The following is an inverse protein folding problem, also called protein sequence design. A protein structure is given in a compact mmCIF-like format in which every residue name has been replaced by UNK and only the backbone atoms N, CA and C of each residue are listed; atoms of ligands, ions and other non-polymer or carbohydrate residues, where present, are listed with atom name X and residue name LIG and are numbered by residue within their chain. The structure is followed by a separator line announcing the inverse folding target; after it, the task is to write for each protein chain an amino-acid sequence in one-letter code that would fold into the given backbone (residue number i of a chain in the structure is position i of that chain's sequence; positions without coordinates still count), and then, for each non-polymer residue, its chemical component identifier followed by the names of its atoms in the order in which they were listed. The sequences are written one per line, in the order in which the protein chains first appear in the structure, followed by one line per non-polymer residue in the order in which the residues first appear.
data_IF_656328935515
#
_entry.id   IF_656328935515
#
_cell.length_a   1.000
_cell.length_b   1.000
_cell.length_c   1.000
_cell.angle_alpha   90.00
_cell.angle_beta   90.00
_cell.angle_gamma   90.00
#
_symmetry.space_group_name_H-M   'P 1'
#
loop_
_entity.id
_entity.type
_entity.pdbx_description
1 polymer ?
#
# COMPACT_ATOMS: atom_id res chain seq x y z
N UNK A 1 -33.40 -30.70 22.55
CA UNK A 1 -33.55 -31.46 21.45
C UNK A 1 -31.53 -31.73 20.87
N UNK A 2 -31.18 -32.83 20.83
CA UNK A 2 -30.10 -33.32 20.69
C UNK A 2 -29.24 -32.98 19.48
N UNK A 3 -28.21 -32.15 18.74
CA UNK A 3 -27.81 -31.76 17.88
C UNK A 3 -26.83 -33.68 17.67
N UNK A 4 -26.79 -33.69 15.97
CA UNK A 4 -25.72 -35.08 15.37
C UNK A 4 -24.68 -34.33 15.26
N UNK A 5 -23.80 -35.44 16.25
CA UNK A 5 -22.32 -35.14 16.21
C UNK A 5 -22.01 -35.64 14.51
N UNK A 6 -20.90 -34.34 14.04
CA UNK A 6 -20.46 -34.94 12.36
C UNK A 6 -19.39 -35.96 12.72
N UNK A 7 -19.00 -36.75 11.93
CA UNK A 7 -18.24 -37.06 12.03
C UNK A 7 -16.39 -37.09 11.85
N UNK A 8 -15.64 -37.37 11.61
CA UNK A 8 -14.17 -37.14 11.78
C UNK A 8 -13.93 -37.53 10.06
N UNK A 9 -13.58 -36.81 8.95
CA UNK A 9 -12.72 -36.58 7.97
C UNK A 9 -11.60 -37.58 7.92
N UNK A 10 -11.39 -38.57 7.88
CA UNK A 10 -10.21 -39.56 6.95
C UNK A 10 -9.20 -38.78 6.85
N UNK A 11 -8.37 -38.39 6.84
CA UNK A 11 -6.87 -37.71 5.45
C UNK A 11 -5.75 -39.13 5.12
N UNK A 12 -6.70 -39.41 3.70
CA UNK A 12 -5.36 -40.22 3.39
C UNK A 12 -4.36 -39.59 3.01
N UNK A 13 -3.04 -39.92 3.93
CA UNK A 13 -1.93 -39.84 3.38
C UNK A 13 -1.21 -40.37 2.47
N UNK A 14 -1.02 -39.43 1.01
CA UNK A 14 -0.59 -40.13 -0.19
C UNK A 14 0.67 -39.93 -0.07
N UNK A 15 1.51 -40.89 0.39
CA UNK A 15 2.92 -40.81 0.47
C UNK A 15 3.32 -41.24 -1.41
N UNK A 16 4.49 -40.11 -1.58
CA UNK A 16 4.67 -40.22 -3.05
C UNK A 16 5.80 -40.76 -2.74
N UNK A 17 6.59 -41.99 -3.43
CA UNK A 17 7.84 -42.40 -3.34
C UNK A 17 8.33 -41.14 -4.38
N UNK A 18 9.65 -40.76 -4.06
CA UNK A 18 10.73 -40.12 -4.64
C UNK A 18 11.50 -41.20 -5.60
N UNK A 19 11.30 -41.26 -6.41
CA UNK A 19 12.52 -42.09 -7.36
C UNK A 19 13.50 -41.30 -8.11
N UNK A 20 14.54 -41.46 -7.12
CA UNK A 20 15.80 -40.65 -6.95
C UNK A 20 16.54 -41.44 -8.93
N UNK A 21 16.46 -40.78 -10.22
CA UNK A 21 17.01 -40.99 -11.07
C UNK A 21 18.12 -39.96 -11.02
N UNK A 22 19.13 -40.94 -11.06
CA UNK A 22 20.53 -39.81 -11.23
C UNK A 22 21.10 -40.47 -13.15
N UNK A 23 21.25 -39.38 -13.71
CA UNK A 23 21.12 -39.21 -15.44
C UNK A 23 22.83 -37.88 -15.05
N UNK A 24 23.79 -38.28 -15.46
CA UNK A 24 25.03 -37.34 -15.98
C UNK A 24 24.96 -36.69 -17.82
N UNK A 25 24.24 -35.51 -17.61
CA UNK A 25 23.99 -34.72 -18.51
C UNK A 25 24.58 -33.25 -18.58
N UNK A 26 25.94 -32.80 -18.07
CA UNK A 26 26.00 -31.80 -18.38
C UNK A 26 26.41 -31.57 -20.20
N UNK A 27 25.27 -30.65 -20.15
CA UNK A 27 25.04 -29.61 -20.92
C UNK A 27 25.72 -28.20 -20.19
N UNK A 28 26.61 -27.98 -20.92
CA UNK A 28 27.89 -26.87 -20.37
C UNK A 28 26.73 -25.49 -21.27
N UNK A 29 25.71 -24.93 -20.24
CA UNK A 29 24.60 -23.91 -20.34
C UNK A 29 25.35 -22.59 -21.49
N UNK A 30 25.03 -22.60 -22.43
CA UNK A 30 24.98 -21.27 -23.28
C UNK A 30 24.83 -20.02 -21.97
N UNK A 31 25.89 -19.22 -21.92
CA UNK A 31 25.10 -17.78 -21.26
C UNK A 31 24.65 -17.11 -22.14
N UNK A 32 22.88 -17.19 -21.68
CA UNK A 32 22.21 -16.17 -22.33
C UNK A 32 22.65 -14.95 -21.84
N UNK A 33 23.45 -13.94 -22.94
CA UNK A 33 23.42 -12.65 -23.26
C UNK A 33 22.25 -12.05 -22.35
N UNK A 34 22.27 -10.91 -21.43
CA UNK A 34 21.16 -10.09 -21.31
C UNK A 34 20.43 -9.11 -22.97
N UNK A 35 19.20 -9.87 -23.02
CA UNK A 35 18.38 -9.32 -23.99
C UNK A 35 18.35 -8.03 -23.90
N UNK A 36 19.40 -7.06 -25.18
CA UNK A 36 19.15 -6.04 -25.24
C UNK A 36 17.67 -5.01 -25.01
N UNK A 37 16.79 -5.45 -25.18
CA UNK A 37 15.29 -4.89 -25.14
C UNK A 37 14.64 -4.87 -23.72
N UNK A 38 15.45 -5.70 -22.85
CA UNK A 38 15.29 -5.82 -21.39
C UNK A 38 15.70 -4.17 -20.54
N UNK A 39 16.91 -3.84 -21.48
CA UNK A 39 17.76 -2.75 -20.61
C UNK A 39 17.58 -1.49 -21.29
N UNK A 40 16.75 -1.56 -22.49
CA UNK A 40 16.43 0.03 -22.95
C UNK A 40 14.61 0.20 -22.37
N UNK A 41 13.78 -1.24 -22.14
CA UNK A 41 12.60 -0.70 -21.29
C UNK A 41 12.58 -0.25 -19.74
N UNK A 42 13.76 -1.15 -19.24
CA UNK A 42 13.90 -0.32 -17.83
C UNK A 42 14.79 1.07 -17.88
N UNK A 43 15.33 1.19 -19.10
CA UNK A 43 16.05 2.72 -18.81
C UNK A 43 14.82 3.71 -19.15
N UNK A 44 14.14 3.76 -20.33
CA UNK A 44 12.94 4.63 -20.35
C UNK A 44 11.65 4.59 -19.15
N UNK A 45 11.77 3.45 -18.25
CA UNK A 45 10.27 3.66 -17.30
C UNK A 45 11.29 4.62 -16.18
N UNK A 46 12.90 4.06 -16.05
CA UNK A 46 13.80 4.80 -15.14
C UNK A 46 13.64 6.65 -15.44
N UNK A 47 13.54 6.70 -16.57
CA UNK A 47 13.18 8.31 -16.98
C UNK A 47 12.28 8.64 -16.66
N UNK A 48 10.66 8.24 -17.56
CA UNK A 48 10.06 8.43 -16.82
C UNK A 48 9.43 8.98 -15.66
N UNK A 49 10.19 8.00 -14.86
CA UNK A 49 9.97 8.01 -13.01
C UNK A 49 10.96 8.98 -12.43
N UNK A 50 11.74 9.83 -13.77
CA UNK A 50 12.83 10.88 -12.65
C UNK A 50 11.79 12.08 -13.95
N UNK A 51 11.51 11.93 -14.66
CA UNK A 51 10.49 13.43 -15.21
C UNK A 51 9.14 13.60 -14.37
N UNK A 52 8.70 12.00 -14.03
CA UNK A 52 7.24 12.65 -13.24
C UNK A 52 7.51 13.03 -11.53
N UNK A 53 9.28 12.45 -10.91
CA UNK A 53 9.38 13.06 -9.99
C UNK A 53 9.55 15.02 -9.85
N UNK A 54 9.97 15.11 -10.57
CA UNK A 54 10.46 16.58 -11.28
C UNK A 54 8.91 17.75 -11.18
N UNK A 55 8.01 17.04 -11.90
CA UNK A 55 6.96 17.32 -11.97
C UNK A 55 6.20 17.39 -10.87
N UNK A 56 6.30 16.40 -9.84
CA UNK A 56 5.89 16.27 -8.40
C UNK A 56 6.29 17.30 -8.00
N UNK A 57 7.17 17.74 -7.83
CA UNK A 57 8.14 18.69 -6.92
C UNK A 57 8.10 19.66 -7.31
N UNK A 58 7.79 20.02 -8.52
CA UNK A 58 7.07 21.58 -8.94
C UNK A 58 5.87 21.67 -8.57
N UNK A 59 5.32 20.89 -8.36
CA UNK A 59 3.81 21.04 -8.03
C UNK A 59 3.57 21.10 -6.80
N UNK A 60 4.36 19.91 -5.74
CA UNK A 60 4.31 20.57 -4.36
C UNK A 60 4.55 21.34 -3.86
N UNK A 61 5.70 22.14 -4.65
CA UNK A 61 6.23 23.43 -4.27
C UNK A 61 5.31 24.78 -4.48
N UNK A 62 4.09 24.29 -4.88
CA UNK A 62 2.82 24.88 -5.14
C UNK A 62 2.16 24.61 -3.99
N UNK A 63 2.08 24.20 -3.07
CA UNK A 63 1.34 23.44 -2.12
C UNK A 63 1.94 23.73 -0.35
N UNK A 64 1.87 25.15 0.05
CA UNK A 64 2.17 25.68 1.50
C UNK A 64 2.19 24.11 2.31
N UNK A 65 3.60 24.21 2.72
CA UNK A 65 3.35 22.71 3.84
C UNK A 65 3.34 21.02 3.67
N UNK A 66 3.41 21.23 1.90
CA UNK A 66 3.79 19.55 1.12
C UNK A 66 5.16 19.10 1.64
N UNK A 67 6.02 19.92 2.20
CA UNK A 67 7.41 19.74 2.50
C UNK A 67 7.17 18.92 3.26
N UNK A 68 6.68 19.13 4.24
CA UNK A 68 6.61 18.11 5.62
C UNK A 68 5.78 16.85 5.49
N UNK A 69 5.55 16.49 4.27
CA UNK A 69 4.92 15.00 3.94
C UNK A 69 5.93 14.44 2.71
N UNK A 70 6.20 12.62 2.91
CA UNK A 70 6.97 11.91 2.67
C UNK A 70 6.26 11.56 0.94
N UNK A 71 6.64 11.65 -0.16
CA UNK A 71 6.48 11.05 -1.29
C UNK A 71 6.43 9.81 -1.40
N UNK A 72 5.95 9.08 -1.92
CA UNK A 72 5.95 7.12 -2.18
C UNK A 72 5.52 7.15 -3.59
N UNK A 73 6.44 6.21 -4.23
CA UNK A 73 5.31 6.05 -6.02
C UNK A 73 5.04 5.04 -5.66
N UNK A 74 3.78 4.34 -6.40
CA UNK A 74 2.84 3.46 -6.23
C UNK A 74 3.00 2.83 -7.71
N UNK A 75 3.97 1.97 -7.70
CA UNK A 75 3.97 0.77 -9.43
C UNK A 75 3.58 -0.18 -9.61
N UNK A 76 3.20 -0.70 -8.47
CA UNK A 76 2.58 -2.43 -9.08
C UNK A 76 1.12 -1.87 -9.53
N UNK A 77 1.15 -3.33 -10.07
CA UNK A 77 0.27 -4.01 -10.26
C UNK A 77 -1.48 -3.94 -11.44
N UNK A 78 -2.60 -3.67 -11.29
CA UNK A 78 -3.53 -3.05 -12.39
C UNK A 78 -3.12 -1.69 -12.88
N UNK A 79 -2.52 -0.60 -12.25
CA UNK A 79 -2.44 0.63 -12.74
C UNK A 79 -1.75 0.98 -13.48
N UNK A 80 -0.46 -0.33 -13.89
CA UNK A 80 0.90 -0.04 -15.58
C UNK A 80 -0.36 -0.20 -16.27
N UNK A 81 -0.93 -1.17 -16.03
CA UNK A 81 -1.86 -1.86 -17.38
C UNK A 81 -3.05 -1.18 -17.95
N UNK A 82 -3.77 -0.43 -17.05
CA UNK A 82 -5.17 0.35 -17.44
C UNK A 82 -5.01 1.69 -17.89
N UNK A 83 -3.83 2.28 -16.97
CA UNK A 83 -3.05 3.73 -17.38
C UNK A 83 -1.96 3.86 -17.61
N UNK A 84 -1.92 3.17 -18.97
CA UNK A 84 -0.75 3.69 -19.42
C UNK A 84 -0.01 4.95 -19.76
N UNK A 85 1.53 5.35 -19.33
CA UNK A 85 1.71 6.44 -19.40
C UNK A 85 1.81 7.02 -18.29
N UNK A 86 0.75 6.84 -17.41
CA UNK A 86 0.44 7.53 -16.12
C UNK A 86 1.19 6.94 -15.09
N UNK A 87 1.59 8.33 -13.74
CA UNK A 87 2.63 7.76 -12.96
C UNK A 87 2.31 8.16 -11.07
N UNK A 88 1.52 6.96 -10.62
CA UNK A 88 1.35 7.14 -9.54
C UNK A 88 1.82 7.41 -8.13
N UNK A 89 1.62 8.57 -7.21
CA UNK A 89 2.44 8.72 -6.17
C UNK A 89 0.96 9.15 -5.29
N UNK A 90 1.84 9.05 -3.59
CA UNK A 90 1.56 10.00 -2.74
C UNK A 90 2.02 10.26 -1.63
N UNK A 91 1.46 11.13 -1.45
CA UNK A 91 1.75 12.48 -0.28
C UNK A 91 1.41 12.14 0.72
N UNK A 92 2.57 11.45 1.85
CA UNK A 92 1.60 10.96 3.37
C UNK A 92 2.26 11.86 4.05
N UNK A 93 1.33 12.87 5.14
CA UNK A 93 1.68 13.28 6.67
C UNK A 93 1.86 11.98 7.37
N UNK A 94 2.88 12.01 8.36
CA UNK A 94 2.84 10.81 9.40
C UNK A 94 1.45 11.23 10.26
N UNK A 95 1.18 10.19 10.45
CA UNK A 95 0.09 10.20 11.35
C UNK A 95 0.42 9.58 12.96
N UNK A 96 1.86 8.98 12.97
CA UNK A 96 2.12 8.02 14.25
C UNK A 96 3.81 7.87 13.68
N UNK A 97 4.33 8.19 15.15
CA UNK A 97 3.84 7.82 15.89
C UNK A 97 3.66 9.36 16.45
N UNK A 98 4.12 10.63 16.01
CA UNK A 98 3.28 12.04 16.44
C UNK A 98 2.83 12.30 14.87
N UNK A 99 1.95 13.06 14.94
CA UNK A 99 0.68 13.21 13.85
C UNK A 99 1.08 14.23 13.76
N UNK A 100 1.41 15.24 12.36
CA UNK A 100 1.71 15.81 11.84
C UNK A 100 0.27 16.32 10.74
N UNK A 101 -0.06 17.83 11.26
CA UNK A 101 -1.10 18.05 11.26
C UNK A 101 -0.95 18.74 9.32
N UNK A 102 -1.56 17.70 8.50
CA UNK A 102 -1.56 18.26 7.02
C UNK A 102 -2.26 19.69 6.34
N UNK A 103 -1.93 20.76 6.04
CA UNK A 103 -2.45 22.48 6.17
C UNK A 103 -3.34 21.94 4.82
N UNK A 104 -4.53 22.59 5.11
CA UNK A 104 -5.53 22.57 3.67
C UNK A 104 -4.97 22.72 2.48
N UNK A 105 -5.32 22.36 1.40
CA UNK A 105 -6.52 21.31 0.80
C UNK A 105 -5.68 19.56 1.53
N UNK A 106 -5.17 19.75 1.54
CA UNK A 106 -3.99 18.26 1.90
C UNK A 106 -4.81 17.97 3.10
N UNK A 107 -4.89 16.24 2.78
CA UNK A 107 -5.27 15.07 4.07
C UNK A 107 -3.93 14.48 4.65
N UNK A 108 -3.90 13.42 5.42
CA UNK A 108 -3.21 12.70 6.05
C UNK A 108 -2.47 11.68 4.63
N UNK A 109 -3.04 11.48 4.04
CA UNK A 109 -2.96 10.82 2.38
C UNK A 109 -2.97 11.43 1.48
N UNK A 110 -3.05 11.74 0.24
CA UNK A 110 -3.49 12.69 -0.78
C UNK A 110 -2.58 11.94 -1.98
N UNK A 111 -3.54 11.37 -2.83
CA UNK A 111 -3.00 10.68 -4.57
C UNK A 111 -2.84 11.97 -5.07
N UNK A 112 -1.14 11.55 -5.61
CA UNK A 112 -0.87 12.33 -6.97
C UNK A 112 -0.81 11.62 -8.39
N UNK A 113 -1.29 11.95 -9.04
CA UNK A 113 -1.36 11.50 -10.80
C UNK A 113 -0.58 12.50 -11.50
N UNK A 114 0.41 12.05 -12.13
CA UNK A 114 1.38 12.65 -13.39
C UNK A 114 0.76 11.84 -14.08
N UNK A 115 0.18 12.74 -15.69
CA UNK A 115 -0.67 12.16 -16.59
C UNK A 115 0.26 11.93 -18.19
N UNK A 116 -0.25 11.29 -18.90
CA UNK A 116 0.90 11.68 -20.06
C UNK A 116 1.56 13.05 -20.67
N UNK A 117 0.31 13.98 -20.50
CA UNK A 117 0.40 15.38 -20.43
C UNK A 117 1.11 16.53 -19.90
N UNK A 118 1.90 15.57 -19.22
CA UNK A 118 2.77 16.14 -17.90
C UNK A 118 2.07 17.02 -16.51
N UNK A 119 0.85 17.22 -17.06
CA UNK A 119 -0.08 17.80 -15.77
C UNK A 119 -0.08 17.08 -14.25
N UNK A 120 -0.05 17.92 -13.31
CA UNK A 120 -0.17 16.47 -12.14
C UNK A 120 -1.38 16.99 -11.30
N UNK A 121 -2.37 15.72 -11.61
CA UNK A 121 -3.92 15.96 -10.93
C UNK A 121 -3.41 15.62 -8.79
N UNK A 122 -3.86 15.94 -8.03
CA UNK A 122 -4.24 16.21 -6.56
C UNK A 122 -5.07 15.51 -6.33
N UNK A 123 -5.52 13.95 -5.93
CA UNK A 123 -6.80 13.44 -5.14
C UNK A 123 -6.55 13.10 -3.85
N UNK A 124 -7.31 14.03 -3.12
CA UNK A 124 -7.04 14.45 -1.31
C UNK A 124 -8.40 13.20 -0.99
N UNK A 125 -9.73 12.71 -2.25
CA UNK A 125 -10.66 12.55 -1.41
C UNK A 125 -11.49 11.66 -2.42
N UNK A 126 -12.29 10.53 -1.86
CA UNK A 126 -12.84 9.68 -2.96
C UNK A 126 -13.64 9.93 -4.25
N UNK A 127 -13.97 11.26 -3.82
CA UNK A 127 -14.98 12.00 -5.32
C UNK A 127 -14.35 12.20 -6.00
N UNK A 128 -12.76 12.94 -6.09
CA UNK A 128 -11.57 12.91 -6.76
C UNK A 128 -11.25 11.71 -7.34
N UNK A 129 -11.04 10.88 -7.39
CA UNK A 129 -10.51 9.90 -7.60
C UNK A 129 -12.03 9.14 -8.30
N UNK A 130 -13.28 9.32 -7.99
CA UNK A 130 -13.93 8.34 -9.10
C UNK A 130 -13.92 9.27 -10.22
N UNK A 131 -13.73 10.48 -10.19
CA UNK A 131 -13.93 11.62 -11.07
C UNK A 131 -12.75 11.16 -11.90
N UNK A 132 -11.67 11.00 -11.43
CA UNK A 132 -10.51 10.54 -12.51
C UNK A 132 -11.09 8.91 -12.50
N UNK A 133 -10.84 8.03 -12.36
CA UNK A 133 -11.82 6.89 -13.07
C UNK A 133 -12.37 7.21 -14.10
N UNK A 134 -13.80 7.81 -13.88
CA UNK A 134 -14.87 7.82 -14.68
C UNK A 134 -14.08 9.17 -15.99
N UNK A 135 -13.42 9.06 -15.90
CA UNK A 135 -12.29 10.02 -17.24
C UNK A 135 -11.23 9.31 -18.23
N UNK A 136 -11.28 8.39 -17.66
CA UNK A 136 -9.79 7.91 -18.04
C UNK A 136 -9.66 6.38 -17.88
N UNK A 137 -10.54 6.25 -16.93
CA UNK A 137 -10.55 4.73 -17.57
C UNK A 137 -10.69 4.14 -19.03
N UNK A 138 -10.30 3.31 -18.79
CA UNK A 138 -10.35 2.30 -20.80
C UNK A 138 -12.12 1.67 -19.98
N UNK A 139 -12.60 1.45 -21.04
CA UNK A 139 -13.80 1.11 -21.53
C UNK A 139 -13.50 -0.51 -20.71
N UNK A 140 -14.08 -0.87 -19.96
CA UNK A 140 -14.10 -2.33 -19.58
C UNK A 140 -14.99 -3.61 -20.07
N UNK A 141 -14.77 -3.51 -21.36
CA UNK A 141 -16.17 -4.05 -21.91
C UNK A 141 -16.16 -5.86 -22.02
N UNK A 142 -15.14 -6.29 -20.68
CA UNK A 142 -14.81 -7.71 -20.28
C UNK A 142 -14.98 -7.74 -18.76
N UNK A 143 -15.47 -8.72 -18.58
CA UNK A 143 -15.30 -9.27 -16.88
C UNK A 143 -14.15 -8.86 -16.33
N UNK A 144 -13.17 -9.73 -16.87
CA UNK A 144 -11.57 -9.21 -16.63
C UNK A 144 -11.15 -8.26 -16.59
N UNK A 145 -11.50 -7.06 -17.76
CA UNK A 145 -11.22 -5.50 -17.85
C UNK A 145 -12.20 -4.85 -16.51
N UNK A 146 -12.87 -5.48 -16.08
CA UNK A 146 -13.76 -4.78 -14.93
C UNK A 146 -12.88 -4.88 -13.97
N UNK A 147 -12.73 -6.44 -13.42
CA UNK A 147 -12.14 -6.86 -12.38
C UNK A 147 -10.70 -6.07 -12.47
N UNK A 148 -9.84 -5.81 -13.46
CA UNK A 148 -8.83 -5.17 -12.98
C UNK A 148 -9.26 -3.71 -12.78
N UNK A 149 -10.23 -3.49 -13.22
CA UNK A 149 -10.65 -1.92 -12.74
C UNK A 149 -10.97 -1.73 -11.40
N UNK A 150 -11.58 -2.64 -10.89
CA UNK A 150 -11.58 -3.02 -9.27
C UNK A 150 -10.72 -3.03 -8.62
N UNK A 151 -9.32 -3.85 -8.78
CA UNK A 151 -8.38 -3.86 -8.21
C UNK A 151 -7.67 -2.83 -8.29
N UNK A 152 -7.38 -1.65 -9.25
CA UNK A 152 -6.86 -0.48 -9.76
C UNK A 152 -7.77 0.48 -8.45
N UNK A 153 -8.56 0.51 -8.61
CA UNK A 153 -9.31 0.94 -7.51
C UNK A 153 -9.37 0.80 -6.10
N UNK A 154 -9.35 -0.42 -5.57
CA UNK A 154 -9.19 -0.58 -4.31
C UNK A 154 -7.87 -0.17 -3.63
N UNK A 155 -6.98 -0.64 -4.43
CA UNK A 155 -4.98 -0.24 -4.16
C UNK A 155 -4.96 1.67 -4.34
N UNK A 156 -6.18 2.23 -4.84
CA UNK A 156 -5.60 3.45 -4.47
C UNK A 156 -6.53 3.83 -3.31
N UNK A 157 -7.51 3.41 -2.93
CA UNK A 157 -8.32 3.58 -1.93
C UNK A 157 -7.83 3.30 -0.55
N UNK A 158 -6.77 2.05 -0.77
CA UNK A 158 -6.22 1.50 0.55
C UNK A 158 -5.17 2.55 0.77
N UNK A 159 -4.61 3.86 -0.23
CA UNK A 159 -3.39 4.70 0.13
C UNK A 159 -4.56 6.04 0.86
N UNK A 160 -5.92 5.88 0.37
CA UNK A 160 -6.74 7.30 0.95
C UNK A 160 -6.52 6.76 2.52
N UNK A 161 -6.99 5.59 3.04
CA UNK A 161 -7.46 5.29 4.08
C UNK A 161 -6.24 4.58 5.28
N UNK A 162 -5.12 4.81 4.62
CA UNK A 162 -3.12 4.28 5.29
C UNK A 162 -3.27 5.26 6.05
N UNK A 163 -2.93 4.69 7.58
CA UNK A 163 -2.26 5.34 8.38
C UNK A 163 -0.85 5.04 8.84
N UNK A 164 -0.27 4.26 8.32
CA UNK A 164 1.45 3.60 7.82
C UNK A 164 1.62 2.52 8.57
N UNK A 165 0.46 1.90 9.53
CA UNK A 165 0.48 0.53 10.16
C UNK A 165 -0.64 -0.24 9.62
N UNK A 166 -1.78 0.22 8.88
CA UNK A 166 -2.14 -0.68 7.87
C UNK A 166 -2.00 -1.13 7.12
N UNK A 167 -1.79 -2.88 6.77
CA UNK A 167 -1.29 -3.64 5.46
C UNK A 167 -2.76 -4.22 4.82
N UNK A 168 -2.93 -4.29 3.74
CA UNK A 168 -4.04 -4.52 3.11
C UNK A 168 -3.76 -5.63 2.39
N UNK A 169 -4.66 -6.82 1.79
CA UNK A 169 -4.96 -7.66 0.79
C UNK A 169 -6.35 -7.56 0.07
N UNK A 170 -5.81 -7.86 -0.99
CA UNK A 170 -7.25 -7.99 -2.05
C UNK A 170 -7.15 -9.28 -2.56
N UNK A 171 -7.94 -10.43 -1.50
CA UNK A 171 -8.11 -11.56 -2.32
C UNK A 171 -9.17 -11.15 -4.00
N UNK A 172 -8.15 -12.34 -4.63
CA UNK A 172 -9.09 -12.89 -6.09
C UNK A 172 -10.45 -12.99 -6.08
N UNK A 173 -10.99 -13.91 -4.90
CA UNK A 173 -12.04 -14.09 -4.62
C UNK A 173 -13.44 -13.20 -3.85
N UNK A 174 -12.55 -12.12 -3.56
CA UNK A 174 -13.19 -11.26 -3.14
C UNK A 174 -14.03 -10.35 -4.14
N UNK A 175 -13.39 -10.43 -5.23
CA UNK A 175 -13.78 -9.71 -6.60
C UNK A 175 -15.31 -10.59 -7.27
N UNK A 176 -16.05 -9.93 -7.34
CA UNK A 176 -17.35 -10.39 -8.35
C UNK A 176 -17.70 -9.82 -9.21
N UNK A 177 -17.95 -10.00 -10.18
CA UNK A 177 -18.54 -9.55 -11.79
C UNK A 177 -20.42 -10.11 -11.86
N UNK A 178 -21.12 -9.26 -11.80
CA UNK A 178 -22.46 -9.43 -12.14
C UNK A 178 -23.06 -8.38 -13.46
N UNK A 179 -23.88 -9.20 -14.23
CA UNK A 179 -24.64 -8.16 -15.14
C UNK A 179 -25.68 -7.78 -14.99
N UNK A 180 -25.45 -6.41 -14.97
CA UNK A 180 -26.87 -5.79 -14.45
C UNK A 180 -28.16 -6.10 -15.84
N UNK A 181 -29.23 -5.28 -15.54
CA UNK A 181 -30.60 -5.79 -16.61
C UNK A 181 -30.35 -4.79 -17.36
N UNK A 182 -29.68 -3.73 -17.50
CA UNK A 182 -29.39 -2.23 -18.57
C UNK A 182 -28.28 -2.98 -19.29
N UNK A 183 -27.67 -3.99 -19.03
CA UNK A 183 -26.93 -4.18 -20.46
C UNK A 183 -25.41 -4.01 -20.06
N UNK A 184 -25.21 -3.45 -18.62
CA UNK A 184 -23.66 -3.36 -18.55
C UNK A 184 -23.40 -4.23 -17.11
N UNK A 185 -22.67 -3.91 -16.52
CA UNK A 185 -21.78 -4.47 -14.86
C UNK A 185 -21.64 -3.45 -13.94
N UNK A 186 -22.02 -4.76 -12.66
CA UNK A 186 -21.43 -4.39 -11.86
C UNK A 186 -20.49 -4.95 -11.00
N UNK A 187 -19.42 -4.87 -10.23
CA UNK A 187 -18.18 -5.31 -9.66
C UNK A 187 -18.04 -4.94 -8.22
N UNK A 188 -18.25 -6.10 -7.54
CA UNK A 188 -18.13 -5.81 -6.25
C UNK A 188 -16.67 -6.29 -5.50
N UNK A 189 -15.75 -5.20 -4.84
CA UNK A 189 -14.89 -6.28 -4.75
C UNK A 189 -14.02 -5.61 -2.43
N UNK A 190 -13.13 -6.72 -2.33
CA UNK A 190 -12.63 -6.12 -1.14
C UNK A 190 -11.29 -5.85 -0.99
N UNK A 191 -10.74 -5.06 -0.23
CA UNK A 191 -9.34 -4.99 0.71
C UNK A 191 -9.59 -5.34 1.80
N UNK A 192 -9.32 -6.27 2.25
CA UNK A 192 -8.98 -6.71 3.75
C UNK A 192 -8.17 -6.36 4.38
N UNK A 193 -8.05 -5.91 5.74
CA UNK A 193 -6.55 -5.46 6.81
C UNK A 193 -6.21 -6.95 7.16
N UNK A 194 -5.05 -6.96 6.76
CA UNK A 194 -4.87 -7.78 7.57
C UNK A 194 -4.36 -8.14 8.98
N UNK A 195 -4.57 -8.79 10.25
CA UNK A 195 -4.86 -8.51 11.35
C UNK A 195 -3.69 -8.92 11.67
N UNK A 196 -2.81 -7.49 12.33
CA UNK A 196 -1.80 -7.58 13.25
C UNK A 196 -2.06 -6.09 14.14
N UNK A 197 -1.81 -6.57 15.05
CA UNK A 197 -1.35 -5.09 16.15
C UNK A 197 -2.93 -4.65 16.68
N UNK A 198 -4.39 -5.58 16.43
CA UNK A 198 -5.51 -5.16 16.82
C UNK A 198 -6.23 -4.69 15.58
N UNK A 199 -5.31 -4.46 14.42
CA UNK A 199 -6.10 -3.87 13.38
C UNK A 199 -6.78 -5.01 12.58
N UNK A 200 -8.23 -4.75 12.44
CA UNK A 200 -8.88 -5.66 11.37
C UNK A 200 -9.79 -4.79 10.43
N UNK A 201 -10.82 -5.44 9.69
CA UNK A 201 -11.83 -4.95 8.70
C UNK A 201 -11.51 -4.72 7.27
N UNK A 202 -11.80 -4.21 6.79
CA UNK A 202 -11.54 -3.95 5.58
C UNK A 202 -12.08 -2.51 4.52
N UNK A 203 -12.09 -2.59 3.43
CA UNK A 203 -12.99 -1.27 2.36
C UNK A 203 -13.55 -2.03 1.24
N UNK A 204 -14.99 -2.04 1.17
CA UNK A 204 -15.48 -2.68 -0.07
C UNK A 204 -15.92 -1.56 -1.07
N UNK A 205 -15.62 -2.20 -2.26
CA UNK A 205 -15.73 -0.77 -3.56
C UNK A 205 -16.79 -1.85 -4.05
N UNK A 206 -17.71 -0.70 -4.84
CA UNK A 206 -18.45 -0.66 -6.00
C UNK A 206 -18.43 -0.25 -7.05
N UNK A 207 -18.20 -1.08 -8.13
CA UNK A 207 -18.03 0.03 -9.53
C UNK A 207 -19.22 -0.61 -10.38
N UNK A 208 -19.73 0.68 -11.23
CA UNK A 208 -20.97 -0.02 -12.10
C UNK A 208 -20.23 0.98 -13.33
N UNK A 209 -20.65 -0.05 -14.44
CA UNK A 209 -19.96 -0.09 -15.72
C UNK A 209 -21.11 0.35 -16.74
N UNK A 210 -21.68 0.61 -17.68
CA UNK A 210 -22.73 0.92 -18.43
C UNK A 210 -22.55 -0.13 -19.90
N UNK A 211 -23.32 -0.28 -20.73
CA UNK A 211 -23.30 -1.65 -21.61
C UNK A 211 -22.50 -1.13 -22.47
N UNK A 212 -21.58 0.15 -22.63
CA UNK A 212 -20.12 0.13 -23.49
C UNK A 212 -19.02 -0.31 -22.75
N UNK A 213 -19.33 -0.52 -21.49
CA UNK A 213 -17.79 -0.74 -20.74
C UNK A 213 -17.50 0.91 -20.00
N UNK A 214 -18.02 1.69 -20.04
CA UNK A 214 -17.62 2.55 -19.55
C UNK A 214 -17.98 3.25 -18.19
N UNK A 215 -17.23 3.58 -17.55
CA UNK A 215 -17.44 3.43 -15.60
C UNK A 215 -18.45 4.66 -15.60
N UNK A 216 -19.68 4.23 -15.25
CA UNK A 216 -21.07 5.52 -14.87
C UNK A 216 -20.55 6.07 -13.08
N UNK A 217 -20.65 5.06 -12.27
CA UNK A 217 -19.99 5.18 -10.82
C UNK A 217 -19.07 4.22 -10.43
N UNK A 218 -18.60 4.66 -9.27
CA UNK A 218 -17.74 3.96 -8.02
C UNK A 218 -17.60 4.76 -6.69
N UNK A 219 -17.73 3.64 -6.17
CA UNK A 219 -17.87 4.07 -4.54
C UNK A 219 -17.18 3.10 -3.60
N UNK A 220 -16.75 3.57 -2.15
CA UNK A 220 -16.33 2.88 -1.34
C UNK A 220 -17.32 2.44 -0.01
N UNK A 221 -16.68 1.51 0.69
CA UNK A 221 -17.46 2.00 2.29
C UNK A 221 -16.50 1.40 2.93
N UNK A 222 -15.51 2.02 3.47
CA UNK A 222 -14.53 1.32 4.77
C UNK A 222 -14.83 1.14 6.36
N UNK A 223 -14.61 -0.15 6.62
CA UNK A 223 -14.77 -0.44 7.78
C UNK A 223 -13.89 -1.50 8.30
N UNK A 224 -12.95 -0.33 9.15
CA UNK A 224 -11.47 -0.56 9.62
C UNK A 224 -11.43 0.11 11.16
N UNK A 225 -11.37 -1.05 11.85
CA UNK A 225 -10.98 -1.34 13.12
C UNK A 225 -9.36 -0.95 13.36
N UNK A 226 -8.72 0.40 13.68
CA UNK A 226 -7.09 0.66 14.23
C UNK A 226 -6.92 -0.25 15.15
N UNK A 227 -5.68 -0.94 14.94
CA UNK A 227 -5.27 -1.67 16.24
C UNK A 227 -4.48 -0.31 17.17
N UNK A 228 -4.03 -0.99 18.39
CA UNK A 228 -2.88 0.12 18.79
C UNK A 228 -2.16 0.55 18.44
N UNK A 229 -2.28 2.17 18.61
CA UNK A 229 -0.94 2.76 17.98
C UNK A 229 0.29 3.51 19.34
N UNK A 230 1.21 3.03 19.35
CA UNK A 230 1.92 3.13 20.78
C UNK A 230 2.28 4.71 20.17
N UNK A 231 2.10 5.63 20.87
CA UNK A 231 2.67 7.35 20.91
C UNK A 231 4.26 7.40 21.20
N UNK A 232 5.25 7.46 20.43
CA UNK A 232 6.29 7.74 20.88
C UNK A 232 7.17 9.05 21.54
N UNK A 233 7.47 8.25 22.49
CA UNK A 233 8.19 9.12 23.50
C UNK A 233 9.54 8.96 23.54
N UNK A 234 10.44 9.15 22.61
CA UNK A 234 11.83 8.50 22.79
C UNK A 234 12.56 9.96 23.52
N UNK A 235 11.52 10.94 23.58
CA UNK A 235 12.32 12.60 24.83
C UNK A 235 12.62 11.62 26.02
N UNK A 236 11.46 10.19 26.33
CA UNK A 236 11.51 10.19 27.87
C UNK A 236 12.31 8.63 27.71
N UNK A 237 13.25 8.28 26.97
CA UNK A 237 14.32 7.42 26.91
C UNK A 237 15.26 7.65 28.10
N UNK A 238 15.43 8.89 28.97
CA UNK A 238 16.03 9.46 30.03
C UNK A 238 15.29 9.59 31.33
N UNK A 239 13.79 9.19 31.21
CA UNK A 239 13.75 9.87 32.18
C UNK A 239 13.68 9.23 33.49
N UNK A 240 13.62 10.02 34.61
CA UNK A 240 14.16 9.77 35.72
C UNK A 240 13.64 8.63 36.88
N UNK A 241 12.06 8.45 35.97
CA UNK A 241 11.55 7.70 36.54
C UNK A 241 11.58 6.29 35.77
N UNK A 242 12.05 5.61 36.31
CA UNK A 242 12.08 3.98 35.46
C UNK A 242 11.12 3.27 35.30
N UNK A 243 10.05 3.61 35.25
CA UNK A 243 8.67 3.37 35.06
C UNK A 243 8.41 3.67 33.62
N UNK A 244 8.34 5.21 33.65
CA UNK A 244 8.44 6.08 32.43
C UNK A 244 9.15 6.16 31.24
N UNK A 245 10.49 5.57 31.36
CA UNK A 245 11.36 5.18 31.00
C UNK A 245 11.25 3.58 30.19
N UNK A 246 10.91 2.27 30.86
CA UNK A 246 9.94 1.23 30.58
C UNK A 246 8.99 1.11 29.94
N UNK A 247 8.22 2.28 30.11
CA UNK A 247 6.79 2.31 28.82
C UNK A 247 7.47 2.97 27.89
N UNK A 248 8.35 3.88 27.96
CA UNK A 248 9.01 4.99 26.70
C UNK A 248 9.45 4.20 25.41
N UNK A 249 10.50 2.77 26.29
CA UNK A 249 11.39 1.98 25.37
C UNK A 249 9.87 0.62 25.18
N UNK A 250 9.43 0.31 25.93
CA UNK A 250 8.45 -0.70 25.27
C UNK A 250 7.65 0.53 23.81
N UNK A 251 7.13 0.87 23.94
CA UNK A 251 6.19 1.87 23.05
C UNK A 251 6.87 1.42 22.10
N UNK A 252 8.45 2.56 21.71
CA UNK A 252 9.06 2.29 20.87
C UNK A 252 9.51 0.65 19.94
N UNK A 253 10.05 0.00 20.75
CA UNK A 253 10.18 -1.71 20.64
C UNK A 253 8.76 -2.40 19.89
N UNK A 254 7.78 -1.75 20.36
CA UNK A 254 5.97 -2.05 19.43
C UNK A 254 6.23 -1.74 18.54
N UNK A 255 6.47 -0.23 17.74
CA UNK A 255 6.19 0.33 17.04
C UNK A 255 7.51 -0.45 15.75
N UNK A 256 8.55 -1.09 16.39
CA UNK A 256 9.77 -1.97 15.98
C UNK A 256 10.15 -0.88 14.32
N UNK A 257 10.04 -1.46 12.79
CA UNK A 257 10.80 -0.35 11.93
C UNK A 257 10.24 0.49 11.76
N UNK A 258 8.56 0.85 12.26
CA UNK A 258 8.17 1.83 11.65
C UNK A 258 8.01 2.90 12.17
N UNK A 259 8.59 2.92 13.36
CA UNK A 259 9.48 4.33 14.12
C UNK A 259 11.06 5.00 13.37
N UNK A 260 11.52 4.22 12.33
CA UNK A 260 12.85 4.56 11.98
C UNK A 260 12.57 6.34 11.73
N UNK A 261 11.92 7.16 10.68
CA UNK A 261 11.52 8.00 10.13
C UNK A 261 11.65 9.21 11.77
N UNK A 262 11.09 8.89 12.60
CA UNK A 262 10.71 9.20 14.12
C UNK A 262 11.99 9.34 14.45
N UNK A 263 12.45 7.96 14.92
CA UNK A 263 13.53 8.12 15.72
C UNK A 263 15.12 9.12 14.88
N UNK A 264 14.84 9.05 13.78
CA UNK A 264 15.93 9.74 13.09
C UNK A 264 15.57 11.49 13.34
N UNK A 265 14.43 12.14 13.32
CA UNK A 265 14.24 13.37 13.66
C UNK A 265 14.58 13.67 15.08
N UNK A 266 14.56 12.34 15.92
CA UNK A 266 14.60 13.14 17.36
C UNK A 266 15.83 12.66 17.56
N UNK A 267 16.38 11.97 17.09
CA UNK A 267 18.01 11.94 17.38
C UNK A 267 18.76 13.39 16.71
N UNK A 268 18.29 13.86 15.68
CA UNK A 268 19.39 15.11 14.95
C UNK A 268 18.74 16.26 16.46
N UNK A 269 18.11 16.35 16.76
CA UNK A 269 17.40 17.06 17.86
C UNK A 269 18.07 16.74 19.42
N UNK A 270 18.37 15.40 19.75
CA UNK A 270 18.75 15.10 20.82
C UNK A 270 20.29 15.41 21.37
N UNK A 271 20.30 15.77 22.81
CA UNK A 271 21.59 15.54 23.14
C UNK A 271 22.23 14.25 23.37
N UNK A 272 23.55 14.21 23.22
CA UNK A 272 24.46 13.41 23.05
C UNK A 272 24.13 11.91 23.78
N UNK A 273 23.59 12.29 25.12
CA UNK A 273 23.09 10.65 25.82
C UNK A 273 21.96 10.21 25.58
N UNK A 274 20.98 11.13 24.75
CA UNK A 274 19.62 10.65 24.54
C UNK A 274 19.86 10.18 23.05
N UNK A 275 20.58 10.41 22.03
CA UNK A 275 20.92 9.89 21.02
C UNK A 275 21.84 8.65 21.21
N UNK A 276 22.73 8.25 21.96
CA UNK A 276 22.72 7.03 22.59
C UNK A 276 21.84 5.84 23.05
N UNK A 277 21.05 6.37 23.69
CA UNK A 277 20.01 5.94 24.18
C UNK A 277 18.55 5.57 22.95
N UNK A 278 18.78 6.21 21.92
CA UNK A 278 17.76 5.99 20.77
C UNK A 278 18.75 4.85 19.61
N UNK A 279 20.24 5.33 19.69
CA UNK A 279 20.83 4.52 18.71
C UNK A 279 20.95 2.80 19.62
N UNK A 280 20.87 2.65 20.88
CA UNK A 280 20.66 1.22 21.57
C UNK A 280 19.17 0.62 21.42
N UNK A 281 18.19 1.45 21.22
CA UNK A 281 16.46 1.05 21.20
C UNK A 281 16.61 0.36 19.59
N UNK A 282 17.24 1.27 18.49
CA UNK A 282 17.01 1.26 17.30
C UNK A 282 17.96 -0.07 17.34
N UNK A 283 19.30 -0.48 17.80
CA UNK A 283 20.01 -1.34 17.83
C UNK A 283 19.13 -2.81 17.82
N UNK A 284 18.34 -3.02 18.93
CA UNK A 284 17.68 -3.76 19.50
C UNK A 284 16.05 -4.27 18.66
N UNK A 285 15.68 -3.42 18.07
CA UNK A 285 14.89 -3.45 16.97
C UNK A 285 15.48 -4.02 15.62
N UNK A 286 16.28 -3.62 15.59
CA UNK A 286 17.73 -4.47 14.12
C UNK A 286 17.87 -5.62 14.20
N UNK A 287 18.01 -5.86 15.48
CA UNK A 287 19.11 -7.23 15.98
C UNK A 287 17.42 -8.40 16.10
N UNK A 288 16.30 -7.70 16.66
CA UNK A 288 15.29 -8.36 16.82
C UNK A 288 14.24 -8.52 15.63
N UNK A 289 14.40 -7.97 14.32
CA UNK A 289 13.78 -8.35 13.75
C UNK A 289 12.09 -7.79 13.99
N UNK A 290 12.28 -6.42 14.46
CA UNK A 290 10.80 -5.82 14.91
C UNK A 290 10.24 -5.34 14.05
#
# INVERSE_FOLDING_TARGET
MREPAVPPRTIAVIMICVLAGLGPGLALGEEAKPSESRTQAATAEAAAQARGRELLERKLATLPGAERGRVVSIREGPLGRLFPGYLFYVLRFRQYPVALNPPAPLRSNNLLIVRPDDSVALLANPEALESFFRSTLPAATTAAMATEGAKAWLRLVEELNQDGFLQFAVPDESITVTRVVSGGQRVTGEAVVVPKGGNQGGIRAVLVFDSSGTLVSASETAQIKRGIRPICQATKLLDPDLIVRGMAEQAILVMGRAATDYLAEQRESASPELQDAIDRIWHKIVSEDR
#
